data_IF_184286071402
#
_entry.id   IF_184286071402
#
_cell.length_a   1.000
_cell.length_b   1.000
_cell.length_c   1.000
_cell.angle_alpha   90.00
_cell.angle_beta   90.00
_cell.angle_gamma   90.00
#
_symmetry.space_group_name_H-M   'P 1'
#
loop_
_entity.id
_entity.type
_entity.pdbx_description
1 polymer ?
#
# COMPACT_ATOMS: atom_id res chain seq x y z
N UNK A 1 -15.54 14.63 -16.87
CA UNK A 1 -14.03 14.47 -16.52
C UNK A 1 -13.25 15.31 -15.25
N UNK A 2 -12.76 15.01 -14.50
CA UNK A 2 -12.27 16.42 -13.59
C UNK A 2 -11.29 16.89 -14.58
N UNK A 3 -10.43 16.59 -15.34
CA UNK A 3 -9.15 17.92 -16.30
C UNK A 3 -10.40 18.28 -17.11
N UNK A 4 -11.31 18.09 -17.18
CA UNK A 4 -12.65 18.87 -18.45
C UNK A 4 -12.92 20.22 -17.18
N UNK A 5 -13.34 19.95 -16.26
CA UNK A 5 -13.90 20.67 -15.99
C UNK A 5 -12.96 21.93 -14.58
N UNK A 6 -11.50 21.57 -15.12
CA UNK A 6 -10.56 22.45 -14.46
C UNK A 6 -9.63 22.42 -15.68
N UNK A 7 -10.13 22.88 -17.30
CA UNK A 7 -9.48 23.54 -17.96
C UNK A 7 -9.24 25.20 -17.63
N UNK A 8 -7.91 25.49 -17.83
CA UNK A 8 -7.64 26.71 -18.23
C UNK A 8 -7.63 27.17 -16.57
N UNK A 9 -7.60 26.91 -15.33
CA UNK A 9 -7.52 26.86 -14.10
C UNK A 9 -6.49 28.07 -13.68
N UNK A 10 -6.97 29.00 -12.90
CA UNK A 10 -6.00 30.07 -12.47
C UNK A 10 -4.66 29.44 -12.03
N UNK A 11 -5.03 28.35 -11.03
CA UNK A 11 -3.74 27.65 -10.11
C UNK A 11 -3.92 26.21 -10.50
N UNK A 12 -3.12 25.64 -10.77
CA UNK A 12 -2.39 23.78 -10.25
C UNK A 12 -1.42 23.83 -9.44
N UNK A 13 -2.03 23.02 -8.24
CA UNK A 13 -1.10 22.79 -7.59
C UNK A 13 -0.83 20.93 -7.62
N UNK A 14 0.26 20.58 -7.70
CA UNK A 14 0.08 19.38 -8.06
C UNK A 14 1.30 18.30 -8.01
N UNK A 15 1.21 17.42 -7.19
CA UNK A 15 2.03 16.49 -6.66
C UNK A 15 3.46 15.78 -7.59
N UNK A 16 4.44 15.28 -7.15
CA UNK A 16 5.61 15.40 -8.00
C UNK A 16 6.49 13.93 -7.34
N UNK A 17 5.78 13.29 -6.64
CA UNK A 17 6.81 12.38 -6.15
C UNK A 17 7.42 11.10 -7.13
N UNK A 18 7.06 11.06 -7.96
CA UNK A 18 7.54 10.12 -8.95
C UNK A 18 8.60 10.66 -9.66
N UNK A 19 8.34 11.90 -9.92
CA UNK A 19 9.36 12.64 -10.52
C UNK A 19 10.69 12.13 -10.03
N UNK A 20 10.70 12.42 -8.07
CA UNK A 20 11.93 13.04 -7.49
C UNK A 20 12.55 11.50 -8.01
N UNK A 21 12.53 10.42 -8.32
CA UNK A 21 13.55 9.60 -8.15
C UNK A 21 13.22 8.84 -9.61
N UNK A 22 13.67 9.54 -10.82
CA UNK A 22 13.74 9.05 -11.75
C UNK A 22 14.37 7.38 -12.19
N UNK A 23 15.67 7.39 -11.78
CA UNK A 23 16.06 6.47 -11.24
C UNK A 23 15.82 5.17 -10.52
N UNK A 24 14.73 4.95 -9.83
CA UNK A 24 14.67 3.88 -9.19
C UNK A 24 14.25 2.95 -10.65
N UNK A 25 14.98 2.01 -10.39
CA UNK A 25 15.71 0.80 -11.38
C UNK A 25 13.57 -0.10 -11.22
N UNK A 26 13.21 0.12 -12.62
CA UNK A 26 11.92 -0.61 -13.00
C UNK A 26 12.63 -2.04 -12.57
N UNK A 27 11.84 -2.08 -11.42
CA UNK A 27 12.64 -3.88 -10.61
C UNK A 27 12.18 -4.79 -12.15
N UNK A 28 12.74 -5.85 -12.42
CA UNK A 28 12.75 -6.38 -13.83
C UNK A 28 11.06 -7.17 -13.68
N UNK A 29 9.88 -6.73 -12.85
CA UNK A 29 8.89 -6.82 -12.55
C UNK A 29 8.35 -6.05 -13.38
N UNK A 30 6.94 -6.24 -14.24
CA UNK A 30 6.18 -5.19 -14.96
C UNK A 30 5.58 -4.24 -13.66
N UNK A 31 5.58 -3.05 -13.62
CA UNK A 31 5.04 -2.15 -12.40
C UNK A 31 3.64 -2.84 -12.13
N UNK A 32 2.71 -2.45 -11.30
CA UNK A 32 1.57 -2.56 -11.19
C UNK A 32 0.88 -1.45 -11.20
N UNK A 33 0.50 -1.39 -12.35
CA UNK A 33 -1.11 -0.16 -12.36
C UNK A 33 -2.20 -0.17 -12.13
N UNK A 34 -2.89 -1.05 -11.26
CA UNK A 34 -3.98 -1.10 -11.26
C UNK A 34 -3.89 -2.15 -9.47
N UNK A 35 -5.26 -2.00 -8.93
CA UNK A 35 -5.35 -2.18 -7.42
C UNK A 35 -5.82 -4.25 -8.26
N UNK A 36 -6.60 -4.04 -9.05
CA UNK A 36 -7.12 -5.45 -9.49
C UNK A 36 -5.85 -6.31 -10.04
N UNK A 37 -4.60 -5.81 -10.84
CA UNK A 37 -3.68 -6.82 -11.09
C UNK A 37 -2.59 -6.86 -9.54
N UNK A 38 -2.72 -5.94 -8.67
CA UNK A 38 -2.24 -5.86 -7.48
C UNK A 38 -2.64 -7.54 -7.12
N UNK A 39 -3.91 -7.48 -6.75
CA UNK A 39 -4.96 -8.23 -6.02
C UNK A 39 -4.74 -9.84 -7.03
N UNK A 40 -4.92 -9.87 -8.38
CA UNK A 40 -4.56 -10.82 -8.95
C UNK A 40 -2.97 -11.41 -8.91
N UNK A 41 -2.14 -10.54 -8.81
CA UNK A 41 -0.19 -10.91 -8.64
C UNK A 41 -0.41 -11.50 -7.12
N UNK A 42 -1.26 -10.93 -5.92
CA UNK A 42 -1.66 -11.51 -4.81
C UNK A 42 -1.84 -13.00 -4.29
N UNK A 43 -2.90 -13.02 -5.58
CA UNK A 43 -3.54 -14.54 -5.20
C UNK A 43 -2.36 -15.31 -6.42
N UNK A 44 -2.11 -15.22 -7.51
CA UNK A 44 -0.97 -15.67 -8.05
C UNK A 44 0.57 -16.35 -6.70
N UNK A 45 0.82 -15.31 -5.99
CA UNK A 45 1.97 -15.29 -5.03
C UNK A 45 1.26 -16.67 -3.97
N UNK A 46 -0.23 -16.81 -3.63
CA UNK A 46 -0.62 -17.45 -3.18
C UNK A 46 -0.72 -18.53 -3.20
N UNK A 47 -1.32 -19.31 -4.76
CA UNK A 47 -1.51 -20.00 -5.27
C UNK A 47 0.41 -20.64 -5.75
N UNK A 48 1.26 -20.12 -5.51
CA UNK A 48 2.57 -20.69 -6.06
C UNK A 48 2.94 -21.31 -4.49
N UNK A 49 2.76 -20.93 -3.68
CA UNK A 49 3.10 -21.31 -2.11
C UNK A 49 2.17 -22.29 -1.97
N UNK A 50 1.78 -23.69 -1.94
CA UNK A 50 0.51 -24.23 -1.68
C UNK A 50 0.83 -24.61 -0.30
N UNK A 51 1.80 -25.05 0.41
CA UNK A 51 2.60 -25.99 1.08
C UNK A 51 3.20 -24.59 1.83
N UNK A 52 3.30 -23.16 2.32
CA UNK A 52 3.85 -22.38 3.01
C UNK A 52 3.28 -21.41 4.04
N UNK A 53 3.54 -21.51 5.08
CA UNK A 53 2.83 -20.04 5.60
C UNK A 53 2.91 -18.71 5.14
N UNK A 54 1.87 -18.16 4.49
CA UNK A 54 1.77 -16.96 3.93
C UNK A 54 1.06 -16.23 5.47
N UNK A 55 2.08 -15.36 5.07
CA UNK A 55 1.39 -13.56 5.93
C UNK A 55 1.36 -12.53 5.01
N UNK A 56 0.86 -11.94 5.24
CA UNK A 56 0.76 -10.22 4.79
C UNK A 56 0.65 -9.04 5.84
N UNK A 57 0.81 -7.92 5.35
CA UNK A 57 0.77 -6.69 6.20
C UNK A 57 0.29 -6.04 4.68
N UNK A 58 -0.50 -4.29 4.90
CA UNK A 58 -0.92 -4.00 3.64
C UNK A 58 -1.12 -2.18 4.72
N UNK A 59 -1.38 -1.08 3.91
CA UNK A 59 -1.63 -0.10 4.23
C UNK A 59 -2.78 -0.15 4.53
N UNK A 60 -3.04 0.08 6.22
CA UNK A 60 -4.25 0.06 6.77
C UNK A 60 -5.71 0.96 6.24
N UNK A 61 -5.08 2.47 5.74
CA UNK A 61 -6.12 2.95 4.94
C UNK A 61 -6.81 2.81 3.93
N UNK A 62 -6.21 1.79 3.29
CA UNK A 62 -6.58 1.61 1.76
C UNK A 62 -7.32 0.20 1.96
N UNK A 63 -8.66 0.33 2.63
CA UNK A 63 -9.57 -0.91 2.86
C UNK A 63 -10.22 -0.90 1.51
N UNK A 64 -9.94 -0.48 0.18
CA UNK A 64 -10.61 -1.17 -0.93
C UNK A 64 -9.30 -2.45 -1.13
N UNK A 65 -8.20 -2.24 -1.06
CA UNK A 65 -7.12 -3.31 -1.42
C UNK A 65 -7.59 -4.65 -0.29
N UNK A 66 -8.00 -4.23 0.92
CA UNK A 66 -8.11 -5.50 2.14
C UNK A 66 -9.58 -6.13 1.53
N UNK A 67 -10.53 -5.39 1.15
CA UNK A 67 -12.11 -5.74 0.90
C UNK A 67 -11.78 -6.57 -0.27
N UNK A 68 -10.89 -6.26 -1.64
CA UNK A 68 -10.81 -6.96 -3.00
C UNK A 68 -9.56 -8.01 -2.69
N UNK A 69 -8.70 -8.56 -1.26
CA UNK A 69 -7.88 -9.05 -0.97
C UNK A 69 -8.62 -10.91 -0.31
N UNK A 70 -9.48 -9.98 0.79
CA UNK A 70 -10.60 -10.89 1.35
C UNK A 70 -11.38 -11.58 0.45
N UNK A 71 -12.12 -11.05 -0.63
CA UNK A 71 -12.88 -11.48 -1.30
C UNK A 71 -12.30 -12.16 -2.22
N UNK A 72 -11.13 -12.43 -2.86
CA UNK A 72 -10.19 -12.91 -3.89
C UNK A 72 -9.22 -13.76 -4.00
N UNK A 73 -8.73 -14.05 -1.93
CA UNK A 73 -7.59 -14.53 -1.70
C UNK A 73 -8.22 -16.23 -2.02
N UNK A 74 -7.50 -17.27 -2.27
CA UNK A 74 -7.25 -18.73 -2.87
C UNK A 74 -7.12 -19.05 -1.31
N UNK A 75 -7.02 -18.19 -0.47
CA UNK A 75 -7.02 -19.13 1.01
C UNK A 75 -7.55 -18.05 1.95
N UNK A 76 -8.46 -18.27 2.89
CA UNK A 76 -8.75 -17.68 3.98
C UNK A 76 -7.89 -16.37 4.49
N UNK A 77 -8.42 -15.34 4.52
CA UNK A 77 -7.80 -13.94 5.02
C UNK A 77 -8.19 -13.81 6.58
N UNK A 78 -7.66 -14.26 7.14
CA UNK A 78 -7.47 -13.19 8.93
C UNK A 78 -7.15 -12.12 9.18
N UNK A 79 -7.54 -11.26 9.48
CA UNK A 79 -6.93 -9.92 9.83
C UNK A 79 -6.86 -9.51 11.34
N UNK A 80 -5.55 -9.05 11.70
CA UNK A 80 -5.60 -8.54 13.10
C UNK A 80 -7.24 -8.03 13.65
N UNK A 81 -7.35 -8.26 14.88
CA UNK A 81 -8.69 -7.57 15.53
C UNK A 81 -9.35 -6.24 15.32
N UNK A 82 -8.00 -5.48 15.25
CA UNK A 82 -8.51 -3.66 15.16
C UNK A 82 -8.38 -3.28 13.34
N UNK A 83 -8.19 -4.23 12.62
CA UNK A 83 -8.38 -4.49 11.30
C UNK A 83 -9.30 -4.87 10.88
N UNK A 84 -9.97 -5.65 10.76
CA UNK A 84 -11.11 -6.51 10.73
C UNK A 84 -12.67 -5.14 11.83
N UNK A 85 -12.26 -4.67 12.67
CA UNK A 85 -13.12 -4.05 13.41
C UNK A 85 -13.30 -3.08 12.71
N UNK A 86 -12.03 -2.28 12.01
CA UNK A 86 -11.92 -1.29 10.83
C UNK A 86 -13.11 -1.50 9.56
N UNK A 87 -12.47 -2.57 8.94
CA UNK A 87 -13.35 -3.10 8.02
C UNK A 87 -15.20 -3.30 8.96
N UNK A 88 -15.71 -3.54 9.43
CA UNK A 88 -16.48 -3.54 10.04
C UNK A 88 -17.83 -2.35 10.29
N UNK A 89 -16.38 -1.68 10.87
CA UNK A 89 -17.01 -0.09 11.01
C UNK A 89 -17.06 0.32 9.80
N UNK A 90 -16.07 0.40 8.85
CA UNK A 90 -16.13 1.48 7.50
C UNK A 90 -17.17 0.80 6.30
N UNK A 91 -16.79 -0.50 6.09
CA UNK A 91 -17.54 -1.04 5.23
C UNK A 91 -19.01 -2.08 5.48
N UNK A 92 -18.93 -2.22 6.62
CA UNK A 92 -20.05 -3.24 7.17
C UNK A 92 -19.78 -4.95 6.78
N UNK A 93 -18.69 -4.74 7.31
CA UNK A 93 -18.08 -5.95 5.95
C UNK A 93 -17.20 -6.89 7.72
N UNK A 94 -17.75 -8.13 7.63
CA UNK A 94 -17.32 -9.39 8.43
C UNK A 94 -16.00 -10.00 8.02
N UNK A 95 -14.78 -10.00 8.28
CA UNK A 95 -14.47 -10.79 8.27
C UNK A 95 -13.10 -12.07 9.50
N UNK A 96 -12.74 -12.82 8.94
CA UNK A 96 -12.19 -13.70 9.78
C UNK A 96 -11.32 -13.01 10.40
N UNK A 97 -10.77 -12.95 11.85
CA UNK A 97 -10.05 -12.23 12.86
C UNK A 97 -9.26 -13.24 13.81
N UNK A 98 -8.26 -12.46 14.03
CA UNK A 98 -7.35 -12.85 15.26
C UNK A 98 -7.71 -11.87 16.43
N UNK A 99 -7.03 -12.38 17.72
CA UNK A 99 -6.64 -11.33 18.85
C UNK A 99 -4.88 -11.92 18.87
N UNK A 100 -3.91 -11.20 19.35
CA UNK A 100 -2.97 -10.61 19.68
C UNK A 100 -3.15 -11.32 21.27
N UNK A 101 -2.20 -11.72 22.22
CA UNK A 101 -2.04 -12.05 23.39
C UNK A 101 -2.09 -10.53 23.97
N UNK A 102 -3.44 -11.01 25.26
CA UNK A 102 -3.55 -9.58 26.03
C UNK A 102 -4.51 -8.56 25.20
N UNK A 103 -4.83 -8.70 24.22
CA UNK A 103 -5.78 -7.73 23.29
C UNK A 103 -7.36 -7.41 24.09
N UNK A 104 -7.42 -6.31 24.43
CA UNK A 104 -9.05 -6.04 24.94
C UNK A 104 -10.16 -6.73 23.73
N UNK A 105 -10.74 -7.63 24.03
CA UNK A 105 -12.23 -7.92 23.46
C UNK A 105 -12.79 -6.61 22.75
N UNK A 106 -13.25 -6.48 21.08
CA UNK A 106 -13.66 -5.41 20.57
C UNK A 106 -14.81 -5.97 20.28
N UNK A 107 -16.11 -5.14 20.49
CA UNK A 107 -17.40 -5.61 21.05
C UNK A 107 -18.43 -5.90 19.52
N UNK A 108 -17.36 -5.35 18.66
CA UNK A 108 -18.27 -5.11 17.22
C UNK A 108 -18.41 -6.29 15.95
N UNK A 109 -16.91 -6.58 16.87
CA UNK A 109 -17.04 -8.14 15.96
C UNK A 109 -17.80 -9.62 16.73
N UNK A 110 -17.30 -10.44 15.79
CA UNK A 110 -18.58 -11.74 16.00
C UNK A 110 -17.88 -12.69 17.04
N UNK A 111 -17.95 -13.25 17.18
CA UNK A 111 -17.04 -14.62 17.74
C UNK A 111 -16.90 -15.70 16.82
N UNK A 112 -17.77 -15.69 15.91
CA UNK A 112 -17.88 -16.88 15.49
C UNK A 112 -16.81 -16.89 14.16
N UNK A 113 -16.13 -15.64 13.83
CA UNK A 113 -15.25 -15.34 12.90
C UNK A 113 -13.82 -14.99 13.53
N UNK A 114 -13.44 -15.37 15.09
CA UNK A 114 -12.30 -15.18 15.34
C UNK A 114 -11.69 -16.90 15.14
N UNK A 115 -10.26 -16.56 15.13
CA UNK A 115 -9.72 -17.85 14.80
C UNK A 115 -8.43 -18.13 16.10
N UNK A 116 -8.29 -18.71 16.84
CA UNK A 116 -7.17 -19.14 17.91
C UNK A 116 -5.74 -18.67 16.84
N UNK A 117 -5.22 -17.54 17.69
CA UNK A 117 -3.51 -17.41 17.29
C UNK A 117 -2.77 -18.51 16.93
N UNK A 118 -2.68 -19.61 17.97
CA UNK A 118 -1.92 -21.28 17.27
C UNK A 118 -2.38 -21.68 16.29
N UNK A 119 -3.51 -21.33 15.79
CA UNK A 119 -4.10 -22.26 14.40
C UNK A 119 -3.64 -21.61 13.35
N UNK A 120 -3.41 -20.30 13.53
CA UNK A 120 -2.88 -19.40 12.55
C UNK A 120 -0.96 -19.64 12.05
N UNK A 121 -0.42 -19.40 13.63
CA UNK A 121 0.73 -19.80 13.41
C UNK A 121 1.41 -21.01 13.23
N UNK A 122 0.42 -22.48 13.29
CA UNK A 122 0.75 -23.39 12.89
C UNK A 122 0.15 -23.74 11.25
N UNK A 123 -0.50 -23.41 10.88
CA UNK A 123 -0.88 -23.36 9.40
C UNK A 123 -0.01 -23.01 8.49
N UNK A 124 -0.15 -23.68 7.22
CA UNK A 124 0.72 -23.83 6.19
C UNK A 124 0.10 -23.49 4.54
N UNK A 125 -1.26 -24.11 4.84
CA UNK A 125 -1.92 -24.59 3.80
C UNK A 125 -3.61 -24.16 3.73
N UNK A 126 -3.94 -23.35 4.55
CA UNK A 126 -5.62 -22.42 4.62
C UNK A 126 -5.76 -21.39 5.05
N UNK A 127 -4.98 -20.78 5.47
CA UNK A 127 -5.09 -19.16 5.55
C UNK A 127 -3.81 -18.56 5.27
N UNK A 128 -4.08 -17.15 4.72
CA UNK A 128 -3.30 -15.98 4.61
C UNK A 128 -3.55 -15.16 5.67
N UNK A 129 -2.74 -15.18 6.61
CA UNK A 129 -3.52 -14.22 7.72
C UNK A 129 -2.31 -12.70 8.36
N UNK A 130 -2.46 -11.65 8.31
CA UNK A 130 -2.05 -10.50 8.52
C UNK A 130 -0.91 -10.79 9.82
N UNK A 131 -0.34 -10.34 10.06
CA UNK A 131 0.72 -9.83 10.58
C UNK A 131 1.73 -8.28 10.77
N UNK A 132 1.26 -7.55 11.75
CA UNK A 132 1.66 -6.31 11.59
C UNK A 132 3.32 -5.89 12.17
N UNK A 133 3.53 -6.25 13.23
CA UNK A 133 3.98 -6.15 14.20
C UNK A 133 5.26 -7.32 14.83
N UNK A 134 4.28 -8.41 14.83
CA UNK A 134 4.71 -10.03 15.99
C UNK A 134 5.84 -10.65 14.23
N UNK A 135 6.40 -10.37 14.13
CA UNK A 135 7.22 -10.98 13.18
C UNK A 135 8.23 -12.39 13.61
N UNK A 136 8.01 -12.26 14.81
CA UNK A 136 8.87 -12.97 15.69
C UNK A 136 8.05 -14.41 15.59
N UNK A 137 6.84 -14.52 15.43
CA UNK A 137 5.94 -15.41 15.35
C UNK A 137 5.93 -16.22 13.17
N UNK A 138 6.64 -15.81 12.51
CA UNK A 138 7.06 -16.18 11.47
C UNK A 138 7.51 -17.36 11.61
N UNK A 139 6.99 -18.10 10.74
CA UNK A 139 7.70 -19.65 10.71
C UNK A 139 8.77 -19.57 9.88
N UNK A 140 10.23 -20.11 9.93
CA UNK A 140 11.19 -20.20 8.69
C UNK A 140 10.91 -20.92 7.87
N UNK A 141 11.18 -20.42 6.22
CA UNK A 141 10.79 -20.83 5.27
C UNK A 141 9.24 -20.63 4.77
N UNK A 142 8.60 -19.60 5.59
CA UNK A 142 7.08 -19.02 5.35
C UNK A 142 7.38 -18.45 3.98
N UNK A 143 6.28 -17.60 3.71
CA UNK A 143 6.40 -16.12 3.02
C UNK A 143 5.31 -14.64 3.47
N UNK A 144 6.16 -13.51 3.94
CA UNK A 144 5.70 -12.44 4.21
C UNK A 144 5.84 -11.53 2.67
N UNK A 145 4.19 -11.33 2.14
CA UNK A 145 3.81 -10.47 1.54
C UNK A 145 3.83 -9.07 2.15
N UNK A 146 4.13 -7.51 1.41
CA UNK A 146 4.37 -6.57 2.11
C UNK A 146 3.83 -5.75 1.17
N UNK A 147 2.76 -5.18 1.57
CA UNK A 147 1.66 -4.24 0.67
C UNK A 147 1.80 -2.93 1.15
N UNK A 148 2.69 -2.38 0.69
CA UNK A 148 2.67 -1.12 1.26
C UNK A 148 2.49 -0.27 2.59
N UNK A 149 2.67 -1.31 3.58
CA UNK A 149 2.89 -1.36 4.70
C UNK A 149 3.99 -0.72 5.41
N UNK A 150 3.43 -0.48 6.75
CA UNK A 150 5.10 -0.02 7.78
C UNK A 150 6.04 -0.82 7.66
N UNK A 151 7.40 -0.98 7.71
CA UNK A 151 8.34 0.04 7.16
C UNK A 151 7.83 0.77 5.82
N UNK A 152 7.92 1.68 5.20
CA UNK A 152 7.38 1.61 3.93
C UNK A 152 8.41 1.43 2.88
N UNK A 153 9.87 1.44 2.98
CA UNK A 153 10.65 1.28 2.07
C UNK A 153 12.30 1.88 2.29
N UNK A 154 13.48 1.46 1.90
CA UNK A 154 14.81 2.01 2.06
C UNK A 154 15.26 3.34 2.64
N UNK A 155 13.80 4.46 2.45
CA UNK A 155 13.90 5.86 3.55
C UNK A 155 13.61 5.36 4.78
N UNK A 156 12.89 4.88 5.21
CA UNK A 156 12.79 4.50 6.66
C UNK A 156 14.12 3.52 7.23
N UNK A 157 14.40 3.97 8.60
CA UNK A 157 15.33 3.14 9.24
C UNK A 157 15.36 2.15 9.46
N UNK A 158 13.83 1.62 9.85
CA UNK A 158 13.19 0.59 10.32
C UNK A 158 13.40 -0.55 9.37
N UNK A 159 12.95 0.00 7.91
CA UNK A 159 12.73 -0.89 6.56
C UNK A 159 14.42 -2.36 6.84
N UNK A 160 14.94 -1.72 7.10
CA UNK A 160 16.72 -2.18 6.32
C UNK A 160 16.74 -3.47 8.12
N UNK A 161 16.58 -3.01 9.33
CA UNK A 161 15.94 -3.62 10.51
C UNK A 161 14.75 -5.00 10.29
N UNK A 162 13.82 -4.19 9.72
CA UNK A 162 12.66 -5.46 9.13
C UNK A 162 13.43 -6.59 8.22
N UNK A 163 13.95 -6.27 7.30
CA UNK A 163 14.17 -7.13 6.08
C UNK A 163 15.23 -8.09 6.76
N UNK A 164 16.44 -7.67 7.63
CA UNK A 164 17.73 -8.16 8.47
C UNK A 164 16.43 -9.72 9.59
N UNK A 165 15.38 -8.84 9.82
CA UNK A 165 14.73 -9.93 10.85
C UNK A 165 14.04 -11.13 9.55
N UNK A 166 13.68 -10.60 8.97
CA UNK A 166 12.59 -11.75 7.85
C UNK A 166 14.18 -12.81 7.38
N UNK A 167 15.37 -12.19 7.16
CA UNK A 167 16.41 -12.78 6.30
C UNK A 167 17.09 -13.82 7.64
N UNK A 168 17.44 -13.80 8.85
CA UNK A 168 17.68 -14.53 10.39
C UNK A 168 16.22 -15.44 10.40
N UNK A 169 15.52 -15.14 9.74
CA UNK A 169 14.13 -16.18 10.14
C UNK A 169 14.03 -16.42 8.99
N UNK A 170 14.89 -16.96 7.90
CA UNK A 170 14.57 -17.68 6.49
C UNK A 170 13.13 -17.63 5.76
N UNK A 171 11.99 -16.59 5.90
CA UNK A 171 11.39 -15.91 5.87
C UNK A 171 11.57 -15.73 4.62
N UNK A 172 10.70 -15.92 3.30
CA UNK A 172 11.03 -15.04 1.94
C UNK A 172 10.33 -13.63 1.56
N UNK A 173 11.04 -12.76 1.55
CA UNK A 173 10.13 -11.08 1.44
C UNK A 173 9.54 -11.08 0.04
N UNK A 174 8.25 -11.00 -0.22
CA UNK A 174 7.88 -10.30 -1.43
C UNK A 174 7.46 -9.35 -1.63
N UNK A 175 7.65 -8.04 -2.03
CA UNK A 175 7.04 -6.78 -2.20
C UNK A 175 6.04 -5.85 -3.40
N UNK A 176 4.49 -6.42 -2.92
CA UNK A 176 3.91 -6.39 -3.40
C UNK A 176 2.68 -4.87 -3.14
N UNK A 177 3.45 -3.98 -4.39
CA UNK A 177 3.11 -2.22 -3.95
C UNK A 177 2.50 -1.59 -5.36
N UNK A 178 1.08 -1.17 -4.63
CA UNK A 178 0.87 0.10 -5.79
C UNK A 178 1.02 1.14 -5.19
N UNK A 179 2.46 2.30 -5.76
CA UNK A 179 2.20 3.58 -5.57
C UNK A 179 0.87 4.00 -5.98
N UNK A 180 0.63 4.69 -4.75
CA UNK A 180 -0.39 5.99 -4.96
C UNK A 180 -0.46 7.35 -5.49
N UNK A 181 1.08 7.65 -6.01
CA UNK A 181 1.37 8.44 -6.98
C UNK A 181 1.36 7.95 -8.30
N UNK A 182 1.10 9.16 -9.19
CA UNK A 182 0.42 9.29 -10.53
C UNK A 182 1.83 9.12 -11.25
N UNK A 183 2.32 8.16 -12.38
CA UNK A 183 3.73 8.04 -13.32
C UNK A 183 3.53 9.45 -13.78
N UNK A 184 4.93 9.80 -14.10
CA UNK A 184 5.81 10.52 -14.63
C UNK A 184 4.85 11.56 -16.15
N UNK A 185 4.45 10.37 -16.44
CA UNK A 185 3.65 10.55 -17.83
C UNK A 185 2.46 11.02 -17.82
N UNK A 186 1.77 10.38 -16.45
CA UNK A 186 0.39 10.71 -16.26
C UNK A 186 0.25 12.38 -15.30
N UNK A 187 1.24 12.76 -15.31
CA UNK A 187 1.43 13.98 -14.76
C UNK A 187 1.71 14.98 -15.79
N UNK A 188 2.49 14.68 -16.65
CA UNK A 188 2.51 15.47 -17.97
C UNK A 188 1.41 15.33 -18.72
N UNK A 189 0.70 14.47 -19.01
CA UNK A 189 -0.81 14.36 -18.92
C UNK A 189 -2.10 15.13 -18.63
N UNK A 190 -1.93 15.19 -17.57
CA UNK A 190 -2.71 15.80 -16.65
C UNK A 190 -2.35 17.55 -16.75
N UNK A 191 -1.33 17.72 -16.81
CA UNK A 191 -1.00 19.37 -17.09
C UNK A 191 -1.62 19.84 -18.69
N UNK A 192 -1.26 18.68 -20.28
CA UNK A 192 -1.72 18.93 -21.43
C UNK A 192 -3.02 18.89 -20.92
N UNK A 193 -3.89 18.20 -20.35
CA UNK A 193 -5.47 18.05 -20.01
C UNK A 193 -6.20 19.47 -19.38
N UNK A 194 -5.46 19.85 -18.47
CA UNK A 194 -5.92 20.97 -17.57
C UNK A 194 -5.42 22.35 -18.24
N UNK A 195 -3.94 22.48 -19.04
CA UNK A 195 -3.26 23.29 -19.40
C UNK A 195 -3.96 24.92 -18.35
N UNK A 196 -3.06 24.56 -16.64
CA UNK A 196 -3.05 25.56 -15.99
C UNK A 196 -2.47 26.90 -16.39
N UNK A 197 -3.17 28.11 -15.88
CA UNK A 197 -2.21 29.03 -16.13
C UNK A 197 -1.09 29.38 -14.86
N UNK A 198 -1.10 28.71 -13.91
CA UNK A 198 0.24 29.06 -12.94
C UNK A 198 0.14 27.44 -12.23
N UNK A 199 1.49 26.33 -11.95
CA UNK A 199 1.43 24.93 -12.04
C UNK A 199 2.10 25.56 -10.86
N UNK A 200 2.17 24.77 -9.53
CA UNK A 200 3.16 25.08 -8.54
C UNK A 200 3.24 23.54 -8.10
N UNK A 201 4.59 23.00 -8.69
CA UNK A 201 4.99 21.67 -8.11
C UNK A 201 4.90 21.41 -6.54
N UNK A 202 4.40 20.66 -5.92
CA UNK A 202 4.54 19.97 -4.19
C UNK A 202 4.93 19.07 -4.05
N UNK A 203 5.21 18.55 -2.81
CA UNK A 203 5.08 16.73 -2.56
C UNK A 203 6.37 16.39 -3.61
N UNK A 204 7.27 17.05 -3.66
CA UNK A 204 8.39 16.81 -4.86
C UNK A 204 9.58 17.04 -4.50
N UNK A 205 11.22 16.33 -4.19
CA UNK A 205 12.47 16.77 -4.32
C UNK A 205 13.19 17.80 -5.90
N UNK A 206 12.46 17.44 -6.52
CA UNK A 206 12.83 17.60 -8.12
C UNK A 206 11.57 18.77 -8.60
N UNK A 207 11.26 19.73 -8.03
CA UNK A 207 10.07 20.73 -8.25
C UNK A 207 10.24 21.13 -10.07
N UNK A 208 11.29 21.43 -10.26
CA UNK A 208 11.79 22.26 -11.73
C UNK A 208 11.76 20.53 -12.94
N UNK A 209 11.41 19.50 -12.62
CA UNK A 209 10.95 18.78 -13.32
C UNK A 209 9.63 18.69 -13.65
N UNK A 210 8.50 19.22 -13.00
CA UNK A 210 7.37 19.64 -13.53
C UNK A 210 7.27 21.01 -14.37
N UNK A 211 6.94 20.57 -15.38
CA UNK A 211 7.37 21.97 -16.37
C UNK A 211 5.32 22.34 -16.95
N UNK A 212 5.27 23.30 -16.95
CA UNK A 212 3.94 23.55 -17.20
C UNK A 212 4.40 24.86 -18.97
N UNK A 213 3.88 24.31 -20.23
CA UNK A 213 4.00 24.75 -21.25
C UNK A 213 3.22 25.59 -21.82
N UNK A 214 2.11 25.77 -20.97
CA UNK A 214 0.54 26.66 -21.01
C UNK A 214 0.51 27.92 -20.15
N UNK A 215 1.63 28.13 -19.25
CA UNK A 215 1.58 29.32 -18.54
C UNK A 215 2.81 29.33 -16.91
N UNK A 216 3.13 30.13 -16.27
CA UNK A 216 3.74 30.22 -15.42
C UNK A 216 4.22 28.61 -14.48
N UNK A 217 5.33 28.48 -13.78
CA UNK A 217 5.45 27.86 -13.00
C UNK A 217 6.37 28.62 -11.86
N UNK A 218 5.46 28.40 -10.74
CA UNK A 218 6.02 29.00 -9.36
C UNK A 218 6.50 27.81 -8.48
N UNK A 219 8.12 28.14 -8.25
CA UNK A 219 8.13 27.12 -6.93
C UNK A 219 8.86 27.70 -5.66
N UNK A 220 7.61 27.70 -4.63
CA UNK A 220 7.51 28.66 -3.55
C UNK A 220 8.22 28.15 -2.38
N UNK A 221 9.36 29.09 -2.14
CA UNK A 221 9.49 28.55 -0.69
C UNK A 221 8.89 28.89 0.48
N UNK A 222 9.51 27.92 1.28
CA UNK A 222 8.40 27.60 2.83
C UNK A 222 7.86 28.65 3.40
N UNK A 223 7.07 29.36 3.88
CA UNK A 223 6.38 30.72 4.14
C UNK A 223 6.63 31.93 2.63
N UNK A 224 6.70 31.78 1.80
CA UNK A 224 6.79 32.64 0.63
C UNK A 224 4.80 32.78 0.60
N UNK A 225 4.56 34.08 0.45
CA UNK A 225 2.97 34.31 0.15
C UNK A 225 3.04 34.64 -1.34
N UNK A 226 2.49 34.08 -2.54
CA UNK A 226 2.09 33.88 -3.61
C UNK A 226 0.80 34.28 -3.61
N UNK A 227 0.44 35.60 -4.19
CA UNK A 227 -0.11 36.90 -4.95
C UNK A 227 -0.76 36.33 -6.69
N UNK A 228 -1.69 35.79 -6.84
CA UNK A 228 -2.32 35.57 -8.60
C UNK A 228 -3.05 36.40 -9.03
#
# INVERSE_FOLDING_TARGET
TFCQKSFQTDLLMMEGVSISFPDREISEQTPIATEEELVQRFCELVDQYPNRQITFNGYPANLKRFEMLVKQSPRTMVLEANMAALMKEVLGMDVPYYYLTDSPVIPILQSELEYPYEVLRNDETTFVWQVVDNIENLQGGGLYIHSDAQPLGDFDPQYAVFLKILAEKQVEFVRLSLSGHAFPADLAEIIDKIQPKVLVPIHTLKPEKLVNPYGERILPKRGEQIIL
#
